data_IF_891583934733
#
_entry.id   IF_891583934733
#
_cell.length_a   1.000
_cell.length_b   1.000
_cell.length_c   1.000
_cell.angle_alpha   90.00
_cell.angle_beta   90.00
_cell.angle_gamma   90.00
#
_symmetry.space_group_name_H-M   'P 1'
#
loop_
_entity.id
_entity.type
_entity.pdbx_description
1 polymer ?
#
# COMPACT_ATOMS: atom_id res chain seq x y z
N UNK A 1 -17.84 15.18 -1.99
CA UNK A 1 -16.55 15.22 -1.91
C UNK A 1 -16.35 15.33 -0.41
N UNK A 2 -16.18 14.29 0.18
CA UNK A 2 -15.86 14.31 1.47
C UNK A 2 -14.26 14.39 2.15
N UNK A 3 -14.39 15.69 2.56
CA UNK A 3 -12.90 16.22 3.26
C UNK A 3 -12.24 15.56 3.65
N UNK A 4 -10.98 15.24 3.29
CA UNK A 4 -10.07 14.84 4.23
C UNK A 4 -9.30 15.43 5.33
N UNK A 5 -9.84 16.79 6.05
CA UNK A 5 -9.70 17.47 6.77
C UNK A 5 -10.65 16.60 7.96
N UNK A 6 -11.63 16.25 7.91
CA UNK A 6 -12.58 15.58 8.96
C UNK A 6 -12.24 14.92 9.81
N UNK A 7 -10.80 13.66 9.19
CA UNK A 7 -10.64 12.64 9.76
C UNK A 7 -9.19 12.72 10.83
N UNK A 8 -8.79 14.19 10.64
CA UNK A 8 -7.54 14.39 11.04
C UNK A 8 -8.59 15.32 13.55
N UNK A 9 -9.57 15.47 12.71
CA UNK A 9 -10.09 16.14 14.15
C UNK A 9 -10.96 15.63 15.06
N UNK A 10 -11.51 14.25 14.75
CA UNK A 10 -12.30 13.23 15.77
C UNK A 10 -11.05 12.23 16.05
N UNK A 11 -9.82 12.48 16.66
CA UNK A 11 -8.64 11.67 16.67
C UNK A 11 -7.43 12.34 18.00
N UNK A 12 -8.11 13.62 18.46
CA UNK A 12 -7.29 13.95 19.03
C UNK A 12 -7.66 14.28 21.00
N UNK A 13 -7.65 13.02 21.48
CA UNK A 13 -7.79 12.93 22.89
C UNK A 13 -7.46 14.74 23.51
N UNK A 14 -7.73 14.85 24.48
CA UNK A 14 -7.41 16.30 25.44
C UNK A 14 -6.04 15.58 25.74
N UNK A 15 -5.23 16.34 25.76
CA UNK A 15 -4.20 16.51 26.54
C UNK A 15 -4.06 16.03 28.25
N UNK A 16 -4.06 15.03 28.50
CA UNK A 16 -3.66 14.35 29.69
C UNK A 16 -2.26 13.76 29.53
N UNK A 17 -1.46 13.78 30.20
CA UNK A 17 0.21 13.50 30.60
C UNK A 17 -0.61 11.87 31.40
N UNK A 18 -0.46 10.70 30.61
CA UNK A 18 -0.69 9.75 31.29
C UNK A 18 0.81 8.94 30.02
N UNK A 19 1.88 8.28 31.25
CA UNK A 19 2.62 7.46 30.00
C UNK A 19 2.10 6.10 30.33
N UNK A 20 0.90 5.94 29.67
CA UNK A 20 0.56 4.53 29.17
C UNK A 20 0.66 4.34 27.82
N UNK A 21 1.20 3.11 28.22
CA UNK A 21 1.71 1.86 26.86
C UNK A 21 0.16 1.64 26.03
N UNK A 22 -0.32 2.14 24.96
CA UNK A 22 -0.91 2.25 23.68
C UNK A 22 -0.97 0.69 23.75
N UNK A 23 -2.02 -0.32 24.56
CA UNK A 23 -1.86 -1.73 24.53
C UNK A 23 -3.06 -1.97 23.43
N UNK A 24 -3.48 -1.88 21.86
CA UNK A 24 -3.95 -1.99 21.61
C UNK A 24 -4.68 -3.62 21.71
N UNK A 25 -5.73 -3.41 21.62
CA UNK A 25 -6.56 -5.08 21.78
C UNK A 25 -6.70 -5.72 20.84
N UNK A 26 -6.54 -7.15 20.86
CA UNK A 26 -6.76 -8.17 19.87
C UNK A 26 -7.76 -7.60 18.63
N UNK A 27 -8.41 -7.22 19.50
CA UNK A 27 -10.01 -7.01 18.71
C UNK A 27 -10.08 -5.79 17.81
N UNK A 28 -9.18 -4.43 18.38
CA UNK A 28 -8.98 -3.24 17.73
C UNK A 28 -7.94 -3.75 16.34
N UNK A 29 -7.02 -4.68 16.68
CA UNK A 29 -5.81 -5.09 15.78
C UNK A 29 -7.04 -6.08 14.71
N UNK A 30 -7.52 -6.61 14.70
CA UNK A 30 -8.92 -7.56 14.15
C UNK A 30 -9.59 -6.54 13.07
N UNK A 31 -10.36 -5.54 13.83
CA UNK A 31 -10.90 -4.52 13.15
C UNK A 31 -9.79 -3.83 12.10
N UNK A 32 -8.85 -3.23 12.44
CA UNK A 32 -8.10 -2.24 11.48
C UNK A 32 -7.49 -3.31 10.17
N UNK A 33 -7.32 -4.08 10.66
CA UNK A 33 -6.43 -5.43 9.58
C UNK A 33 -7.86 -5.76 8.64
N UNK A 34 -9.18 -6.06 8.80
CA UNK A 34 -10.33 -6.36 7.95
C UNK A 34 -10.51 -4.83 7.59
N UNK A 35 -10.21 -3.70 8.04
CA UNK A 35 -10.26 -2.14 7.57
C UNK A 35 -9.72 -2.06 6.52
N UNK A 36 -8.37 -2.75 6.89
CA UNK A 36 -7.34 -2.10 5.98
C UNK A 36 -7.66 -3.24 4.62
N UNK A 37 -7.61 -4.31 4.81
CA UNK A 37 -7.96 -4.98 3.66
C UNK A 37 -8.67 -4.58 3.02
N UNK A 38 -10.06 -4.15 3.38
CA UNK A 38 -11.11 -3.76 2.82
C UNK A 38 -11.19 -2.39 1.76
N UNK A 39 -10.55 -1.68 2.59
CA UNK A 39 -10.23 -0.04 1.97
C UNK A 39 -8.89 -0.21 1.13
N UNK A 40 -8.03 -1.35 1.15
CA UNK A 40 -6.51 -0.88 0.42
C UNK A 40 -6.73 -1.93 -1.05
N UNK A 41 -6.27 -1.00 -1.73
CA UNK A 41 -5.53 -1.58 -3.31
C UNK A 41 -4.39 -2.22 -3.50
N UNK A 42 -3.99 -3.21 -3.66
CA UNK A 42 -2.94 -3.64 -3.77
C UNK A 42 -2.43 -4.04 -5.81
N UNK A 43 -1.68 -2.96 -5.84
CA UNK A 43 -1.21 -2.67 -7.27
C UNK A 43 0.20 -4.17 -7.73
N UNK A 44 0.15 -4.80 -6.77
CA UNK A 44 1.29 -5.86 -7.06
C UNK A 44 0.38 -6.88 -7.76
N UNK A 45 -0.89 -7.17 -6.74
CA UNK A 45 -1.96 -8.23 -7.22
C UNK A 45 -2.37 -7.66 -8.05
N UNK A 46 -2.79 -6.85 -8.72
CA UNK A 46 -3.21 -6.27 -9.79
C UNK A 46 -2.64 -6.60 -11.46
N UNK A 47 -1.17 -6.27 -10.89
CA UNK A 47 -0.15 -6.88 -11.88
C UNK A 47 -0.24 -8.15 -12.26
N UNK A 48 -0.97 -9.31 -11.32
CA UNK A 48 -1.18 -10.54 -12.08
C UNK A 48 -1.92 -10.44 -12.79
N UNK A 49 -2.39 -9.80 -13.34
CA UNK A 49 -3.84 -9.69 -14.17
C UNK A 49 -3.26 -9.12 -15.70
N UNK A 50 -2.43 -8.43 -15.38
CA UNK A 50 -1.31 -8.03 -16.65
C UNK A 50 -0.17 -9.45 -16.80
N UNK A 51 -0.38 -10.54 -16.32
CA UNK A 51 0.71 -11.64 -16.95
C UNK A 51 2.08 -11.81 -15.76
N UNK A 52 2.19 -10.83 -15.01
CA UNK A 52 3.44 -10.22 -14.19
C UNK A 52 3.15 -11.26 -12.68
N UNK A 53 4.46 -11.86 -12.62
CA UNK A 53 4.30 -12.24 -11.44
C UNK A 53 4.32 -14.22 -11.65
N UNK A 54 4.78 -15.33 -10.87
CA UNK A 54 4.80 -16.72 -10.80
C UNK A 54 3.91 -16.94 -10.43
N UNK A 55 3.63 -18.49 -10.64
CA UNK A 55 2.40 -19.19 -10.44
C UNK A 55 2.45 -19.23 -8.54
N UNK A 56 1.36 -18.43 -8.04
CA UNK A 56 1.44 -18.53 -6.64
C UNK A 56 2.42 -17.29 -5.59
N UNK A 57 2.76 -16.58 -7.15
CA UNK A 57 3.26 -14.94 -5.90
C UNK A 57 3.07 -13.96 -7.07
N UNK A 58 2.80 -13.01 -6.30
CA UNK A 58 2.81 -11.50 -6.80
C UNK A 58 3.93 -11.05 -7.36
N UNK A 59 4.39 -10.30 -8.42
CA UNK A 59 5.71 -9.59 -8.68
C UNK A 59 6.04 -8.57 -7.52
N UNK A 60 7.24 -8.07 -7.52
CA UNK A 60 7.93 -7.07 -7.00
C UNK A 60 7.38 -5.90 -7.44
N UNK A 61 7.39 -4.91 -6.65
CA UNK A 61 7.80 -3.52 -6.50
C UNK A 61 7.99 -3.28 -8.23
N UNK A 62 9.56 -3.03 -8.09
CA UNK A 62 10.08 -3.10 -8.87
C UNK A 62 9.89 -3.82 -10.62
N UNK A 63 9.33 -4.96 -10.33
CA UNK A 63 9.09 -5.48 -11.29
C UNK A 63 7.55 -4.56 -12.32
N UNK A 64 6.51 -4.53 -11.21
CA UNK A 64 5.52 -4.02 -11.48
C UNK A 64 5.34 -2.12 -11.66
N UNK A 65 6.53 -1.28 -11.50
CA UNK A 65 6.89 -0.01 -12.03
C UNK A 65 7.81 -0.30 -13.26
N UNK A 66 8.65 -1.21 -13.72
CA UNK A 66 8.90 -1.39 -14.56
C UNK A 66 8.23 -1.97 -15.70
N UNK A 67 7.00 -2.29 -15.72
CA UNK A 67 5.98 -2.86 -16.79
C UNK A 67 5.37 -1.77 -16.85
N UNK A 68 4.87 -0.73 -15.95
CA UNK A 68 3.90 0.16 -15.97
C UNK A 68 4.28 1.40 -16.41
N UNK A 69 5.41 1.84 -15.77
CA UNK A 69 5.80 3.18 -15.38
C UNK A 69 7.02 3.34 -16.40
N UNK A 70 7.43 2.49 -16.72
CA UNK A 70 9.03 2.29 -17.43
C UNK A 70 10.09 2.54 -16.29
N UNK A 71 10.14 2.30 -15.43
CA UNK A 71 11.42 2.70 -14.26
C UNK A 71 11.87 1.73 -13.32
N UNK A 72 12.63 1.49 -13.20
CA UNK A 72 13.49 0.64 -12.19
C UNK A 72 14.05 1.47 -11.05
N UNK A 73 13.46 0.94 -10.02
CA UNK A 73 13.50 1.24 -8.62
C UNK A 73 14.89 0.93 -8.02
N UNK A 74 15.26 2.12 -7.54
CA UNK A 74 16.87 2.01 -6.40
C UNK A 74 16.43 0.98 -5.12
N UNK A 75 17.05 0.21 -5.19
CA UNK A 75 17.50 -0.64 -3.74
C UNK A 75 18.56 -0.60 -2.50
N UNK A 76 19.13 0.70 -3.17
CA UNK A 76 20.39 1.12 -2.10
C UNK A 76 19.74 0.97 -0.79
N UNK A 77 18.49 1.26 -0.07
CA UNK A 77 18.25 1.76 1.29
C UNK A 77 17.10 0.40 1.48
N UNK A 78 17.00 -0.66 0.64
CA UNK A 78 16.05 -1.36 0.89
C UNK A 78 16.50 -2.30 2.56
N UNK A 79 17.85 -2.58 2.42
CA UNK A 79 18.53 -3.37 3.98
C UNK A 79 19.27 -2.62 4.86
N UNK A 80 19.12 -0.81 4.62
CA UNK A 80 19.63 0.30 5.06
C UNK A 80 19.08 0.00 6.87
N UNK A 81 20.18 0.60 7.65
CA UNK A 81 19.79 0.70 9.49
C UNK A 81 18.10 1.90 9.67
N UNK A 82 17.07 0.88 9.40
CA UNK A 82 15.73 1.66 9.60
C UNK A 82 15.45 1.94 10.80
N UNK A 83 15.91 1.72 11.81
CA UNK A 83 15.94 1.60 13.14
C UNK A 83 16.57 3.33 13.66
N UNK A 84 17.80 3.35 13.33
CA UNK A 84 18.53 4.96 13.21
C UNK A 84 17.77 5.94 13.41
N UNK A 85 17.70 6.65 13.93
CA UNK A 85 16.81 8.23 14.26
C UNK A 85 18.02 9.58 14.22
N UNK A 86 18.12 10.12 13.79
CA UNK A 86 17.24 10.92 12.79
C UNK A 86 17.51 10.05 11.55
N UNK A 87 16.46 9.23 10.38
CA UNK A 87 16.49 8.93 9.79
C UNK A 87 17.71 9.85 8.71
N UNK A 88 17.91 9.17 7.63
CA UNK A 88 19.00 9.95 6.46
C UNK A 88 17.79 10.57 5.50
N UNK A 89 18.64 11.39 4.65
CA UNK A 89 17.68 11.82 3.62
C UNK A 89 17.47 11.22 2.54
N UNK A 90 18.41 10.80 2.64
CA UNK A 90 18.45 9.19 1.13
C UNK A 90 17.30 7.66 2.12
N UNK A 91 17.43 8.02 2.94
CA UNK A 91 16.09 6.75 3.75
C UNK A 91 14.94 7.47 3.32
N UNK A 92 15.01 8.52 4.14
CA UNK A 92 13.44 9.64 3.76
C UNK A 92 12.95 9.57 2.21
N UNK A 93 14.22 9.96 1.18
CA UNK A 93 13.68 10.03 -0.27
C UNK A 93 12.82 8.99 -0.45
N UNK A 94 13.77 7.53 -0.85
CA UNK A 94 13.75 6.28 -0.78
C UNK A 94 12.29 5.84 0.09
N UNK A 95 11.69 6.09 1.14
CA UNK A 95 10.69 5.43 1.35
C UNK A 95 9.43 6.62 0.98
N UNK A 96 9.88 7.79 0.39
CA UNK A 96 8.91 8.27 -0.69
C UNK A 96 8.79 8.30 -1.84
N UNK A 97 9.78 7.74 -2.56
CA UNK A 97 9.63 7.19 -3.61
C UNK A 97 9.24 5.97 -3.88
N UNK A 98 9.03 4.98 -2.68
CA UNK A 98 8.51 3.87 -3.03
C UNK A 98 6.68 3.96 -2.93
N UNK A 99 6.40 4.89 -1.93
CA UNK A 99 4.81 5.36 -1.89
C UNK A 99 4.42 6.40 -3.37
N UNK A 100 5.26 6.67 -3.71
CA UNK A 100 4.90 7.41 -4.76
C UNK A 100 4.96 6.65 -6.17
N UNK A 101 5.33 5.91 -5.86
CA UNK A 101 5.41 4.37 -7.14
C UNK A 101 4.21 3.86 -7.68
N UNK A 102 3.32 3.21 -6.31
CA UNK A 102 1.99 2.62 -6.16
C UNK A 102 1.22 3.59 -6.57
N UNK A 103 0.87 4.42 -6.47
CA UNK A 103 -0.18 6.01 -6.96
C UNK A 103 0.35 5.65 -8.43
N UNK A 104 1.65 6.11 -8.83
CA UNK A 104 1.97 6.38 -10.73
C UNK A 104 1.40 4.88 -11.05
N UNK A 105 2.06 4.15 -10.70
CA UNK A 105 1.48 2.68 -11.13
C UNK A 105 -0.32 2.68 -10.84
N UNK A 106 -0.93 2.33 -9.90
CA UNK A 106 -2.01 2.90 -9.78
C UNK A 106 -2.54 3.68 -11.43
N UNK A 107 -2.39 4.77 -11.46
CA UNK A 107 -2.82 5.77 -12.18
C UNK A 107 -2.58 5.42 -13.81
N UNK A 108 -1.60 4.54 -14.44
CA UNK A 108 -1.25 3.75 -15.13
C UNK A 108 -2.04 2.96 -15.59
N UNK A 109 -2.68 1.84 -14.89
CA UNK A 109 -3.45 0.98 -15.08
C UNK A 109 -4.97 1.17 -15.16
N UNK A 110 -5.47 2.59 -14.18
CA UNK A 110 -6.88 3.23 -14.38
C UNK A 110 -6.25 3.66 -16.22
N UNK A 111 -5.52 4.27 -16.65
CA UNK A 111 -5.45 4.35 -18.22
C UNK A 111 -5.45 4.05 -18.73
N UNK A 112 -4.70 2.47 -18.47
CA UNK A 112 -4.96 1.38 -19.55
C UNK A 112 -6.22 0.62 -19.66
N UNK A 113 -6.44 0.08 -18.27
CA UNK A 113 -8.06 -0.57 -18.16
C UNK A 113 -9.05 0.05 -18.01
N UNK A 114 -9.15 1.44 -17.71
CA UNK A 114 -10.49 2.44 -16.88
C UNK A 114 -10.04 2.15 -15.53
N UNK A 115 -11.00 3.36 -14.92
CA UNK A 115 -11.09 3.11 -13.11
C UNK A 115 -12.13 2.50 -12.77
N UNK A 116 -12.91 2.23 -13.45
CA UNK A 116 -14.30 1.07 -12.82
C UNK A 116 -13.41 -0.38 -13.11
N UNK A 117 -12.74 -0.87 -14.16
CA UNK A 117 -12.26 -2.26 -14.18
C UNK A 117 -10.94 -2.63 -12.90
N UNK A 118 -10.49 -1.54 -12.83
CA UNK A 118 -9.61 -1.55 -11.65
C UNK A 118 -9.99 -1.86 -10.03
N UNK A 119 -10.96 -1.29 -9.90
CA UNK A 119 -11.86 -1.27 -8.94
C UNK A 119 -12.31 -2.72 -8.60
N UNK A 120 -12.99 -3.45 -9.82
CA UNK A 120 -13.63 -4.48 -9.83
C UNK A 120 -12.78 -5.81 -9.91
N UNK A 121 -11.53 -5.41 -10.54
CA UNK A 121 -10.37 -6.35 -10.31
C UNK A 121 -9.76 -6.75 -9.21
N UNK A 122 -9.96 -5.59 -8.31
CA UNK A 122 -9.51 -5.96 -6.79
C UNK A 122 -9.96 -6.79 -5.97
N UNK A 123 -11.40 -7.00 -5.91
CA UNK A 123 -12.56 -7.53 -5.88
C UNK A 123 -12.94 -8.73 -5.79
N UNK A 124 -12.87 -9.12 -7.30
CA UNK A 124 -12.39 -10.23 -8.15
C UNK A 124 -11.39 -11.32 -7.85
N UNK A 125 -9.66 -10.57 -6.96
CA UNK A 125 -8.86 -11.02 -6.44
C UNK A 125 -8.79 -11.69 -5.40
N UNK A 126 -10.13 -10.93 -4.47
CA UNK A 126 -10.14 -10.82 -3.15
C UNK A 126 -10.87 -12.28 -3.08
N UNK A 127 -11.58 -13.04 -4.00
CA UNK A 127 -12.63 -14.63 -4.07
C UNK A 127 -10.99 -15.24 -4.15
N UNK A 128 -11.73 -16.42 -3.06
CA UNK A 128 -10.93 -17.40 -3.47
C UNK A 128 -10.53 -18.10 -4.66
N UNK A 129 -9.98 -18.41 -5.27
CA UNK A 129 -9.51 -18.87 -6.61
C UNK A 129 -10.28 -20.40 -6.66
N UNK A 130 -11.41 -20.39 -6.90
CA UNK A 130 -11.72 -22.02 -6.57
C UNK A 130 -11.62 -22.79 -7.82
N UNK A 131 -10.15 -23.72 -7.34
CA UNK A 131 -9.75 -24.53 -8.95
C UNK A 131 -10.98 -25.50 -9.26
N UNK A 132 -11.51 -25.18 -10.15
CA UNK A 132 -12.79 -25.78 -11.13
C UNK A 132 -11.58 -26.73 -12.10
#
# INVERSE_FOLDING_TARGET
ATKLADWLVATKPAAQSDSGSFVSTDDERAVLEKALRSGTLDVQRLAIRAGLGERGRHPSLQATCKHWIATDLDKTQQRSDWAQRPLRNEQVEYAALDASACLRVLAAMEADWGPQAVVLLDELLGAPIVDT
#
